data_IF_207138911648
#
_entry.id   IF_207138911648
#
_cell.length_a   1.000
_cell.length_b   1.000
_cell.length_c   1.000
_cell.angle_alpha   90.00
_cell.angle_beta   90.00
_cell.angle_gamma   90.00
#
_symmetry.space_group_name_H-M   'P 1'
#
loop_
_entity.id
_entity.type
_entity.pdbx_description
1 polymer ?
#
# COMPACT_ATOMS: atom_id res chain seq x y z
N UNK A 1 -9.58 -10.01 18.78
CA UNK A 1 -8.45 -10.09 17.39
C UNK A 1 -7.37 -10.88 18.37
N UNK A 2 -6.49 -12.06 18.26
CA UNK A 2 -5.53 -12.22 18.92
C UNK A 2 -4.34 -12.30 17.88
N UNK A 3 -3.51 -11.18 17.80
CA UNK A 3 -2.43 -11.53 16.72
C UNK A 3 -1.01 -12.30 17.60
N UNK A 4 -0.38 -12.80 16.46
CA UNK A 4 1.20 -13.14 17.01
C UNK A 4 1.63 -12.23 18.06
N UNK A 5 2.02 -10.80 17.51
CA UNK A 5 3.16 -10.42 18.30
C UNK A 5 1.85 -9.36 19.51
N UNK A 6 2.19 -9.66 20.45
CA UNK A 6 2.04 -8.67 21.35
C UNK A 6 2.18 -7.71 21.86
N UNK A 7 3.00 -7.09 21.29
CA UNK A 7 3.73 -5.40 20.89
C UNK A 7 2.73 -4.97 19.94
N UNK A 8 1.76 -5.81 18.79
CA UNK A 8 1.29 -5.30 17.63
C UNK A 8 -0.34 -4.18 18.57
N UNK A 9 -0.50 -3.59 17.75
CA UNK A 9 -1.26 -2.04 18.10
C UNK A 9 -2.23 -1.71 17.12
N UNK A 10 -3.56 -1.56 17.99
CA UNK A 10 -4.68 -0.90 16.94
C UNK A 10 -5.18 0.76 17.33
N UNK A 11 -5.62 1.18 16.19
CA UNK A 11 -6.22 2.42 16.43
C UNK A 11 -7.55 2.85 15.65
N UNK A 12 -8.63 3.42 16.65
CA UNK A 12 -10.00 3.72 15.52
C UNK A 12 -9.78 5.06 16.15
N UNK A 13 -9.99 6.12 15.24
CA UNK A 13 -10.36 7.35 15.24
C UNK A 13 -11.59 7.63 15.70
N UNK A 14 -12.87 7.39 15.36
CA UNK A 14 -13.82 7.50 15.99
C UNK A 14 -13.95 7.12 18.06
N UNK A 15 -13.15 5.98 17.77
CA UNK A 15 -13.31 5.48 19.42
C UNK A 15 -14.44 4.81 19.39
N UNK A 16 -14.61 3.62 17.64
CA UNK A 16 -16.03 2.94 17.80
C UNK A 16 -15.10 1.60 18.31
N UNK A 17 -16.34 0.48 18.63
CA UNK A 17 -15.49 -0.88 19.19
C UNK A 17 -14.95 -1.49 17.96
N UNK A 18 -13.98 -2.42 18.93
CA UNK A 18 -13.14 -2.79 17.91
C UNK A 18 -14.13 -3.55 16.57
N UNK A 19 -14.84 -4.37 17.07
CA UNK A 19 -15.53 -5.19 16.12
C UNK A 19 -16.50 -4.74 15.27
N UNK A 20 -16.78 -3.50 15.65
CA UNK A 20 -17.49 -2.65 14.62
C UNK A 20 -16.31 -1.39 13.62
N UNK A 21 -15.27 -1.44 14.30
CA UNK A 21 -14.61 -0.38 13.82
C UNK A 21 -13.69 -1.36 12.26
N UNK A 22 -13.42 -2.96 12.17
CA UNK A 22 -13.14 -3.66 11.39
C UNK A 22 -13.68 -3.92 10.34
N UNK A 23 -15.33 -4.56 11.22
CA UNK A 23 -16.34 -5.17 10.59
C UNK A 23 -17.36 -4.26 9.77
N UNK A 24 -16.61 -2.75 9.24
CA UNK A 24 -17.35 -2.11 8.67
C UNK A 24 -16.56 -1.74 7.68
N UNK A 25 -15.24 -2.66 7.55
CA UNK A 25 -14.38 -1.81 6.05
C UNK A 25 -14.75 -2.32 4.83
N UNK A 26 -14.52 -1.56 4.33
CA UNK A 26 -14.95 -1.92 2.62
C UNK A 26 -13.94 -1.57 1.90
N UNK A 27 -12.51 -0.79 1.81
CA UNK A 27 -11.30 -0.67 1.08
C UNK A 27 -9.96 -1.18 2.52
N UNK A 28 -9.20 -1.78 2.04
CA UNK A 28 -8.02 -2.09 3.06
C UNK A 28 -6.72 -1.37 2.33
N UNK A 29 -5.83 -1.28 3.14
CA UNK A 29 -4.24 -1.19 2.42
C UNK A 29 -3.67 -2.30 3.40
N UNK A 30 -2.65 -2.93 2.84
CA UNK A 30 -1.60 -4.06 3.59
C UNK A 30 -0.19 -3.21 3.47
N UNK A 31 0.10 -2.19 4.36
CA UNK A 31 1.52 -1.85 3.83
C UNK A 31 2.67 -2.36 4.31
N UNK A 32 3.84 -2.20 4.33
CA UNK A 32 5.10 -2.53 4.59
C UNK A 32 5.60 -1.77 6.10
N UNK A 33 5.56 -0.62 5.94
CA UNK A 33 5.92 0.12 6.33
C UNK A 33 4.94 1.44 6.84
N UNK A 34 5.09 2.36 8.27
CA UNK A 34 4.24 3.42 8.55
C UNK A 34 4.76 4.42 6.97
N UNK A 35 3.64 4.99 6.41
CA UNK A 35 3.89 6.17 5.44
C UNK A 35 3.44 5.50 4.11
N UNK A 36 3.56 4.26 3.63
CA UNK A 36 3.68 3.45 2.86
C UNK A 36 2.07 3.78 2.16
N UNK A 37 0.88 3.45 3.00
CA UNK A 37 -0.60 3.26 2.82
C UNK A 37 -0.90 4.23 1.94
N UNK A 38 -0.32 5.81 2.71
CA UNK A 38 -0.73 7.15 2.36
C UNK A 38 -0.08 7.41 0.86
N UNK A 39 0.97 7.00 1.18
CA UNK A 39 1.66 6.93 -0.81
C UNK A 39 0.90 6.51 -1.51
N UNK A 40 0.58 4.94 -1.63
CA UNK A 40 0.00 3.89 -2.72
C UNK A 40 -1.71 4.05 -2.45
N UNK A 41 -2.32 3.80 -1.78
CA UNK A 41 -3.35 3.58 -1.05
C UNK A 41 -4.31 4.46 -1.26
N UNK A 42 -3.94 5.76 -1.51
CA UNK A 42 -4.95 7.49 -1.50
C UNK A 42 -6.25 7.10 -2.62
N UNK A 43 -6.27 6.39 -3.41
CA UNK A 43 -7.64 5.76 -4.16
C UNK A 43 -8.66 5.69 -2.91
N UNK A 44 -7.78 4.41 -2.22
CA UNK A 44 -8.90 4.37 -1.11
C UNK A 44 -9.15 5.03 0.05
N UNK A 45 -8.20 5.59 0.33
CA UNK A 45 -8.73 7.01 1.41
C UNK A 45 -9.56 7.67 0.55
N UNK A 46 -9.26 8.61 -0.14
CA UNK A 46 -10.50 9.62 -0.54
C UNK A 46 -11.80 8.85 -1.20
N UNK A 47 -11.57 7.87 -1.75
CA UNK A 47 -13.48 7.44 -1.40
C UNK A 47 -13.98 7.05 -0.01
N UNK A 48 -13.27 7.09 0.98
CA UNK A 48 -13.75 6.54 2.23
C UNK A 48 -13.66 8.09 2.99
N UNK A 49 -12.89 9.15 2.49
CA UNK A 49 -13.09 10.62 3.40
C UNK A 49 -14.77 10.68 3.47
N UNK A 50 -14.86 11.07 4.67
CA UNK A 50 -15.98 11.58 4.93
C UNK A 50 -17.54 11.06 4.41
N UNK A 51 -17.49 9.76 4.63
CA UNK A 51 -18.11 8.69 3.99
C UNK A 51 -19.02 8.00 5.18
N UNK A 52 -20.57 7.67 5.64
CA UNK A 52 -21.28 7.18 6.39
C UNK A 52 -20.86 5.17 6.45
N UNK A 53 -20.85 5.24 5.07
CA UNK A 53 -20.89 3.86 4.38
C UNK A 53 -19.97 2.71 3.69
N UNK A 54 -18.51 3.75 3.61
CA UNK A 54 -17.62 3.33 3.37
C UNK A 54 -16.54 3.28 4.15
N UNK A 55 -15.73 2.54 4.31
CA UNK A 55 -14.72 3.14 5.52
C UNK A 55 -13.32 2.15 4.67
N UNK A 56 -12.26 3.08 5.58
CA UNK A 56 -10.61 2.60 5.09
C UNK A 56 -10.41 1.68 6.22
N UNK A 57 -9.67 1.00 6.15
CA UNK A 57 -8.95 0.25 6.83
C UNK A 57 -6.85 -0.01 6.69
N UNK A 58 -5.89 0.69 7.54
CA UNK A 58 -4.73 0.60 7.37
C UNK A 58 -4.29 -1.02 7.91
N UNK A 59 -3.37 -1.96 7.55
CA UNK A 59 -2.60 -2.42 8.13
C UNK A 59 -0.96 -2.55 7.58
N UNK A 60 -0.03 -1.95 8.68
CA UNK A 60 0.82 -1.58 8.82
C UNK A 60 1.79 -2.84 9.47
N UNK A 61 2.62 -3.31 8.75
CA UNK A 61 2.94 -5.27 9.20
C UNK A 61 4.20 -4.98 9.53
N UNK A 62 4.68 -4.05 9.46
CA UNK A 62 6.39 -3.38 10.08
C UNK A 62 6.63 -2.49 11.17
N UNK A 63 7.21 -2.88 12.10
CA UNK A 63 7.92 -1.86 12.87
C UNK A 63 8.36 -0.04 12.83
N UNK A 64 9.22 -0.04 11.84
CA UNK A 64 9.96 1.12 11.14
C UNK A 64 11.03 1.30 11.97
N UNK A 65 11.47 0.60 12.82
CA UNK A 65 12.70 0.81 13.48
C UNK A 65 14.05 1.01 12.78
N UNK A 66 14.50 0.77 11.71
CA UNK A 66 15.48 0.76 10.74
C UNK A 66 15.44 1.83 9.84
N UNK A 67 14.30 3.18 10.58
CA UNK A 67 14.06 3.97 9.65
C UNK A 67 15.19 5.29 9.47
N UNK A 68 15.51 6.09 8.35
CA UNK A 68 16.76 6.74 8.24
C UNK A 68 16.55 7.90 9.58
N UNK A 69 17.47 8.37 9.93
CA UNK A 69 17.76 8.98 11.14
C UNK A 69 18.18 10.37 10.66
N UNK A 70 18.10 12.03 10.61
CA UNK A 70 18.27 12.78 10.59
C UNK A 70 17.93 14.11 11.50
N UNK A 71 18.19 15.25 11.93
CA UNK A 71 18.11 16.61 11.76
C UNK A 71 17.52 16.29 13.62
N UNK A 72 16.25 16.52 14.17
CA UNK A 72 16.07 16.48 15.69
C UNK A 72 15.61 14.91 15.97
N UNK A 73 15.95 13.93 14.78
CA UNK A 73 15.90 12.61 15.36
C UNK A 73 17.15 11.39 15.15
N UNK A 74 18.80 12.70 14.85
CA UNK A 74 19.56 12.00 14.42
C UNK A 74 20.42 10.78 16.08
N UNK A 75 19.87 11.50 17.11
CA UNK A 75 20.32 10.50 17.91
C UNK A 75 19.10 9.78 18.73
N UNK A 76 18.11 9.53 17.60
CA UNK A 76 17.19 8.40 18.27
C UNK A 76 17.52 6.87 17.96
N UNK A 77 17.09 6.10 19.23
CA UNK A 77 17.09 4.89 19.26
C UNK A 77 16.08 4.21 18.17
N UNK A 78 16.88 2.75 17.84
CA UNK A 78 15.19 1.68 17.18
C UNK A 78 14.24 2.01 17.76
N UNK A 79 14.12 2.10 19.14
CA UNK A 79 13.05 1.79 20.11
C UNK A 79 12.20 3.14 20.12
N UNK A 80 13.04 4.48 20.15
CA UNK A 80 12.23 5.84 19.82
C UNK A 80 11.32 5.87 18.73
N UNK A 81 12.02 5.20 17.22
CA UNK A 81 11.82 5.47 15.97
C UNK A 81 10.55 4.76 16.19
N UNK A 82 10.39 3.58 16.29
CA UNK A 82 9.16 2.57 16.53
C UNK A 82 8.23 3.70 17.21
N UNK A 83 8.35 4.34 18.44
CA UNK A 83 7.08 4.92 19.01
C UNK A 83 7.07 6.30 18.11
N UNK A 84 7.63 6.72 17.40
CA UNK A 84 7.70 8.27 16.94
C UNK A 84 6.81 7.58 15.46
N UNK A 85 7.28 6.68 14.69
CA UNK A 85 6.54 5.80 13.74
C UNK A 85 5.21 5.69 13.91
N UNK A 86 5.03 4.85 15.04
CA UNK A 86 3.76 4.68 15.54
C UNK A 86 2.62 5.49 15.81
N UNK A 87 3.07 6.77 16.44
CA UNK A 87 2.36 8.00 16.35
C UNK A 87 2.26 8.52 15.11
N UNK A 88 3.16 8.88 14.38
CA UNK A 88 2.89 9.58 12.53
C UNK A 88 1.80 8.54 12.03
N UNK A 89 1.99 7.19 12.28
CA UNK A 89 0.97 6.52 11.89
C UNK A 89 -0.63 6.46 12.44
N UNK A 90 -0.71 6.98 13.40
CA UNK A 90 -2.14 7.27 14.13
C UNK A 90 -2.61 8.79 13.57
N UNK A 91 -1.94 9.49 13.09
CA UNK A 91 -2.04 10.70 13.24
C UNK A 91 -2.29 10.88 11.58
N UNK A 92 -1.92 9.99 10.87
CA UNK A 92 -2.51 9.84 9.44
C UNK A 92 -3.62 8.89 9.02
N UNK A 93 -3.66 8.17 9.75
CA UNK A 93 -5.43 7.52 10.35
C UNK A 93 -6.33 8.41 10.97
N UNK A 94 -6.12 9.28 11.51
CA UNK A 94 -6.92 10.12 12.49
C UNK A 94 -7.26 11.54 11.31
N UNK A 95 -6.10 11.91 10.42
CA UNK A 95 -6.27 12.99 9.12
C UNK A 95 -6.63 12.26 8.35
N UNK A 96 -7.04 11.27 8.29
CA UNK A 96 -7.32 9.86 6.66
C UNK A 96 -8.90 9.49 7.29
N UNK A 97 -9.03 9.62 8.60
CA UNK A 97 -10.44 9.30 8.96
C UNK A 97 -10.78 7.55 8.89
N UNK A 98 -9.83 6.85 9.55
CA UNK A 98 -9.44 5.66 8.72
C UNK A 98 -10.65 4.91 9.79
N UNK A 99 -11.13 4.09 9.45
CA UNK A 99 -12.36 3.30 10.16
C UNK A 99 -11.47 2.46 11.31
N UNK A 100 -10.05 2.01 10.63
CA UNK A 100 -9.41 0.99 11.69
C UNK A 100 -7.69 1.03 10.74
N UNK A 101 -7.09 1.28 11.96
CA UNK A 101 -5.52 0.97 11.61
C UNK A 101 -5.14 -0.20 12.46
N UNK A 102 -4.22 -1.45 11.98
CA UNK A 102 -3.66 -1.96 12.48
C UNK A 102 -2.25 -1.88 12.42
N UNK A 103 -1.18 -1.95 13.45
CA UNK A 103 0.66 -1.97 13.18
C UNK A 103 0.66 -3.23 13.76
N UNK A 104 1.06 -4.01 13.08
CA UNK A 104 1.73 -5.70 13.51
C UNK A 104 3.13 -5.61 14.12
N UNK A 105 3.76 -4.75 13.83
CA UNK A 105 5.14 -4.72 15.04
C UNK A 105 6.12 -5.75 14.51
N UNK A 106 6.00 -6.06 13.36
CA UNK A 106 7.21 -7.31 12.84
C UNK A 106 8.61 -6.30 12.23
N UNK A 107 9.88 -7.16 12.57
CA UNK A 107 10.76 -6.80 11.59
C UNK A 107 10.71 -7.01 10.68
N UNK A 108 11.53 -6.23 9.14
CA UNK A 108 11.27 -6.32 8.23
C UNK A 108 12.05 -7.98 7.75
N UNK A 109 13.03 -8.14 8.72
CA UNK A 109 14.25 -9.20 8.46
C UNK A 109 12.93 -10.70 8.81
N UNK A 110 12.06 -10.01 9.89
CA UNK A 110 11.01 -11.50 9.94
C UNK A 110 9.96 -11.31 8.98
N UNK A 111 9.60 -10.62 8.10
CA UNK A 111 8.06 -10.45 6.90
C UNK A 111 9.23 -11.29 5.83
N UNK A 112 10.60 -10.83 5.91
CA UNK A 112 11.52 -11.21 4.93
C UNK A 112 11.94 -12.72 4.63
N UNK A 113 12.14 -13.44 5.93
CA UNK A 113 11.88 -14.85 6.17
C UNK A 113 10.50 -15.60 5.43
N UNK A 114 11.12 -16.34 4.43
CA UNK A 114 9.83 -17.37 3.95
C UNK A 114 9.70 -18.40 4.59
N UNK A 115 10.01 -18.69 5.65
CA UNK A 115 9.22 -19.82 6.87
C UNK A 115 8.48 -19.11 7.73
N UNK A 116 9.14 -17.44 7.93
CA UNK A 116 7.99 -17.34 8.98
C UNK A 116 6.55 -17.17 8.63
N UNK A 117 5.77 -17.89 9.19
CA UNK A 117 4.09 -17.56 9.21
C UNK A 117 3.54 -16.78 9.78
N UNK A 118 3.82 -16.36 11.07
CA UNK A 118 3.18 -15.46 11.72
C UNK A 118 2.48 -14.44 10.71
N UNK A 119 3.07 -13.31 10.55
CA UNK A 119 2.23 -12.47 9.50
C UNK A 119 1.30 -12.69 8.57
N UNK A 120 1.29 -14.39 7.73
CA UNK A 120 0.13 -14.68 7.18
C UNK A 120 -0.44 -14.78 7.96
N UNK A 121 -0.93 -15.63 8.99
CA UNK A 121 -1.75 -15.78 9.96
C UNK A 121 -2.54 -14.52 10.41
N UNK A 122 -1.83 -13.68 11.00
CA UNK A 122 -2.23 -11.95 10.99
C UNK A 122 -3.14 -11.83 10.24
N UNK A 123 -2.08 -11.69 9.03
CA UNK A 123 -3.49 -11.10 7.73
C UNK A 123 -4.70 -11.71 7.67
N UNK A 124 -4.47 -12.86 8.00
CA UNK A 124 -5.57 -14.22 7.78
C UNK A 124 -7.09 -14.17 8.52
N UNK A 125 -6.57 -13.44 9.90
CA UNK A 125 -7.52 -12.92 10.77
C UNK A 125 -7.68 -11.86 11.13
N UNK A 126 -6.99 -10.70 10.25
CA UNK A 126 -7.87 -9.34 9.85
C UNK A 126 -8.69 -8.52 8.68
N UNK A 127 -8.29 -9.80 7.64
CA UNK A 127 -9.06 -10.07 5.97
C UNK A 127 -9.94 -10.39 7.08
N UNK A 128 -10.47 -11.73 7.24
CA UNK A 128 -11.31 -12.38 8.26
C UNK A 128 -12.56 -11.75 8.77
N UNK A 129 -11.89 -10.96 10.03
CA UNK A 129 -12.82 -9.29 10.54
C UNK A 129 -13.25 -8.65 9.65
N UNK A 130 -12.24 -8.26 8.55
CA UNK A 130 -12.62 -7.02 8.09
C UNK A 130 -13.99 -7.36 6.38
N UNK A 131 -13.60 -8.46 5.94
CA UNK A 131 -13.91 -8.58 4.78
C UNK A 131 -13.98 -7.41 3.34
N UNK A 132 -12.65 -6.78 3.33
CA UNK A 132 -12.70 -5.62 2.44
C UNK A 132 -13.01 -6.51 0.78
N UNK A 133 -13.48 -5.41 0.56
CA UNK A 133 -13.92 -5.39 -1.20
C UNK A 133 -12.82 -5.43 -1.78
N UNK A 134 -11.53 -4.51 -1.82
CA UNK A 134 -11.26 -4.07 -2.65
C UNK A 134 -9.18 -3.68 -1.35
N UNK A 135 -8.64 -4.59 -2.24
CA UNK A 135 -7.52 -4.38 -0.97
C UNK A 135 -6.35 -3.81 -1.80
N UNK A 136 -5.64 -2.76 -1.19
CA UNK A 136 -4.25 -2.10 -1.84
C UNK A 136 -3.03 -2.51 -1.42
N UNK A 137 -1.77 -2.87 -1.96
CA UNK A 137 -0.93 -3.56 -2.03
C UNK A 137 0.09 -3.02 -2.86
N UNK A 138 1.53 -3.27 -2.58
CA UNK A 138 2.68 -3.11 -2.82
C UNK A 138 2.78 -3.58 -4.15
N UNK A 139 3.36 -2.85 -5.26
CA UNK A 139 3.89 -4.23 -6.61
C UNK A 139 4.89 -5.10 -6.43
N UNK A 140 4.84 -6.22 -6.80
CA UNK A 140 5.44 -7.09 -6.81
C UNK A 140 7.13 -6.76 -7.63
N UNK A 141 7.28 -5.81 -8.40
CA UNK A 141 8.45 -5.50 -9.10
C UNK A 141 8.66 -3.99 -8.24
N UNK A 142 8.01 -3.60 -6.99
CA UNK A 142 9.27 -2.22 -6.25
C UNK A 142 10.66 -2.68 -5.55
N UNK A 143 11.26 -1.74 -5.81
CA UNK A 143 12.61 -1.52 -5.36
C UNK A 143 13.07 -1.88 -4.09
N UNK A 144 11.84 -1.76 -3.31
CA UNK A 144 12.13 -2.07 -1.92
C UNK A 144 11.74 -3.78 -1.49
N UNK A 145 12.70 -4.37 -1.12
CA UNK A 145 12.80 -5.83 -0.74
C UNK A 145 12.01 -6.08 -0.12
N UNK A 146 11.10 -5.28 1.22
CA UNK A 146 10.04 -5.64 2.14
C UNK A 146 9.02 -5.50 1.54
N UNK A 147 8.34 -4.44 0.30
CA UNK A 147 7.83 -4.15 0.08
C UNK A 147 6.84 -5.36 -1.04
N UNK A 148 7.71 -6.06 -1.71
CA UNK A 148 7.75 -7.38 -1.89
C UNK A 148 7.37 -8.03 -1.20
N UNK A 149 8.35 -8.59 -0.09
CA UNK A 149 7.91 -9.79 1.17
C UNK A 149 6.34 -9.19 1.70
N UNK A 150 6.35 -8.15 1.51
CA UNK A 150 4.89 -8.14 2.56
C UNK A 150 3.78 -8.28 1.54
N UNK A 151 3.37 -7.78 0.21
CA UNK A 151 2.77 -8.16 -1.14
C UNK A 151 2.81 -10.11 -0.74
N UNK A 152 3.46 -10.64 -1.25
CA UNK A 152 3.92 -12.25 -1.23
C UNK A 152 2.73 -12.78 0.08
N UNK A 153 3.49 -12.46 1.36
CA UNK A 153 2.68 -12.34 2.36
C UNK A 153 1.05 -12.67 2.45
N UNK A 154 0.79 -11.12 1.77
CA UNK A 154 -0.84 -11.02 1.21
C UNK A 154 -1.31 -12.00 0.61
N UNK A 155 -0.90 -12.03 -0.60
CA UNK A 155 -0.82 -13.42 -1.65
C UNK A 155 -1.11 -14.68 -0.85
N UNK A 156 -0.36 -15.21 0.00
CA UNK A 156 -0.33 -16.05 0.59
C UNK A 156 -1.12 -16.42 1.58
N UNK A 157 -1.64 -15.47 2.93
CA UNK A 157 -2.81 -15.25 3.41
C UNK A 157 -4.17 -15.26 3.10
N UNK A 158 -4.26 -14.54 1.55
CA UNK A 158 -5.59 -14.26 0.57
C UNK A 158 -5.54 -15.75 -0.04
N UNK A 159 -4.87 -16.39 -0.51
CA UNK A 159 -5.00 -17.78 -0.96
C UNK A 159 -5.52 -18.74 -0.19
N UNK A 160 -5.05 -18.74 0.70
CA UNK A 160 -5.73 -19.59 2.37
C UNK A 160 -6.63 -19.70 3.10
N UNK A 161 -6.97 -18.15 2.58
CA UNK A 161 -8.95 -17.78 2.81
C UNK A 161 -9.71 -17.98 2.14
N UNK A 162 -11.10 -18.56 2.24
CA UNK A 162 -11.91 -19.45 1.79
C UNK A 162 -12.36 -18.12 0.41
N UNK A 163 -12.78 -19.02 -0.56
CA UNK A 163 -13.35 -17.84 -1.51
C UNK A 163 -14.13 -16.38 -1.43
N UNK A 164 -15.40 -16.84 -0.74
CA UNK A 164 -16.16 -16.17 -0.48
C UNK A 164 -16.11 -14.97 0.67
N UNK A 165 -14.50 -14.98 1.44
CA UNK A 165 -13.97 -13.70 1.70
C UNK A 165 -12.98 -13.43 1.36
N UNK A 166 -12.54 -13.29 -0.01
CA UNK A 166 -11.29 -12.99 -0.52
C UNK A 166 -11.41 -11.26 -1.29
N UNK A 167 -11.17 -10.86 -1.31
CA UNK A 167 -11.54 -9.29 -1.73
C UNK A 167 -12.07 -9.86 -3.47
N UNK A 168 -12.94 -8.61 -3.86
CA UNK A 168 -13.52 -8.59 -5.23
C UNK A 168 -12.23 -7.99 -5.96
N UNK A 169 -11.22 -7.00 -5.56
CA UNK A 169 -10.22 -6.59 -5.66
C UNK A 169 -8.52 -6.70 -5.35
N UNK A 170 -7.61 -7.16 -5.82
CA UNK A 170 -6.54 -6.64 -5.34
C UNK A 170 -5.41 -6.01 -6.23
N UNK A 171 -4.97 -5.08 -5.56
CA UNK A 171 -4.38 -3.98 -6.21
C UNK A 171 -2.81 -3.82 -5.72
N UNK A 172 -1.56 -3.71 -6.60
CA UNK A 172 -0.26 -3.55 -6.48
C UNK A 172 0.20 -2.16 -6.76
N UNK A 173 0.62 -1.19 -6.01
CA UNK A 173 0.63 0.05 -5.76
C UNK A 173 1.79 0.73 -6.25
N UNK A 174 2.27 1.61 -7.16
CA UNK A 174 3.58 2.50 -6.98
C UNK A 174 4.18 2.89 -5.60
N UNK A 175 5.10 3.01 -5.19
CA UNK A 175 5.92 3.65 -4.25
C UNK A 175 7.42 3.56 -4.85
N UNK A 176 8.37 2.98 -4.40
CA UNK A 176 9.62 2.98 -5.17
C UNK A 176 9.86 2.68 -6.23
N UNK A 177 9.00 1.94 -6.93
CA UNK A 177 9.25 1.12 -8.44
C UNK A 177 8.11 1.55 -8.99
N UNK A 178 8.56 2.08 -10.04
CA UNK A 178 7.42 2.66 -10.65
C UNK A 178 6.89 1.75 -11.89
N UNK A 179 5.61 1.92 -12.80
CA UNK A 179 5.29 1.06 -13.39
C UNK A 179 5.26 1.31 -15.19
N UNK A 180 6.72 2.36 -15.67
CA UNK A 180 7.00 3.03 -16.74
C UNK A 180 6.93 1.57 -17.47
N UNK A 181 7.53 0.34 -17.04
CA UNK A 181 7.68 -0.90 -17.96
C UNK A 181 6.96 -2.42 -17.99
N UNK A 182 5.43 -1.44 -17.64
CA UNK A 182 3.79 -1.93 -17.69
C UNK A 182 3.28 -1.41 -18.95
N UNK A 183 2.57 -1.59 -20.07
CA UNK A 183 2.02 -1.23 -20.98
C UNK A 183 0.68 -0.10 -20.28
N UNK A 184 0.44 0.34 -21.07
CA UNK A 184 -0.27 1.39 -20.67
C UNK A 184 -2.18 1.10 -20.72
N UNK A 185 -2.21 0.02 -21.62
CA UNK A 185 -3.32 -0.77 -21.43
C UNK A 185 -3.28 -1.64 -20.36
N UNK A 186 -2.30 -1.91 -19.72
CA UNK A 186 -2.68 -3.15 -18.56
C UNK A 186 -2.47 -2.49 -17.29
N UNK A 187 -2.07 -1.29 -17.35
CA UNK A 187 -1.75 -0.45 -15.89
C UNK A 187 -3.29 -0.06 -15.39
N UNK A 188 -3.38 -0.26 -14.06
CA UNK A 188 -4.48 0.24 -13.41
C UNK A 188 -4.61 2.05 -12.59
N UNK A 189 -5.61 2.58 -13.29
CA UNK A 189 -5.02 3.87 -13.40
C UNK A 189 -6.30 4.30 -11.63
N UNK A 190 -5.76 4.74 -10.74
CA UNK A 190 -6.77 5.59 -9.93
C UNK A 190 -6.76 7.02 -10.47
N UNK A 191 -7.76 7.59 -10.35
CA UNK A 191 -8.50 8.89 -10.11
C UNK A 191 -8.08 9.43 -8.84
N UNK A 192 -7.07 10.63 -8.44
CA UNK A 192 -6.66 10.63 -6.80
C UNK A 192 -6.86 12.12 -6.82
N UNK A 193 -7.43 12.61 -7.73
CA UNK A 193 -7.56 14.13 -8.14
C UNK A 193 -7.99 14.48 -6.52
N UNK A 194 -9.31 14.11 -5.83
CA UNK A 194 -9.92 14.73 -5.04
C UNK A 194 -9.63 15.03 -3.52
N UNK A 195 -10.00 15.80 -2.49
CA UNK A 195 -9.01 16.23 -1.35
C UNK A 195 -7.60 16.46 -1.23
N UNK A 196 -7.31 17.15 -2.19
CA UNK A 196 -5.28 17.69 -2.27
C UNK A 196 -4.77 17.88 -0.91
N UNK A 197 -5.78 18.62 -0.11
CA UNK A 197 -4.90 19.12 0.94
C UNK A 197 -5.04 17.99 1.58
N UNK A 198 -5.85 16.63 2.13
CA UNK A 198 -6.02 15.79 2.96
C UNK A 198 -4.53 14.81 2.07
N UNK A 199 -4.46 14.34 1.00
CA UNK A 199 -3.79 14.12 0.25
C UNK A 199 -2.34 14.53 0.96
N UNK A 200 -1.93 16.00 0.55
CA UNK A 200 -0.85 16.09 1.50
C UNK A 200 0.03 16.86 2.59
N UNK A 201 -1.83 16.35 3.82
CA UNK A 201 -1.41 16.44 5.06
C UNK A 201 -0.99 15.15 5.31
N UNK A 202 -1.79 14.06 4.82
CA UNK A 202 -0.91 12.27 4.84
C UNK A 202 -0.11 12.50 4.88
N UNK A 203 0.90 13.34 3.75
CA UNK A 203 1.98 13.05 3.49
C UNK A 203 2.90 13.28 4.90
N UNK A 204 2.49 14.56 5.25
CA UNK A 204 3.21 15.52 5.57
C UNK A 204 3.00 15.33 7.55
N UNK A 205 2.13 14.26 8.17
CA UNK A 205 2.33 14.10 9.64
C UNK A 205 4.01 12.96 9.75
N UNK A 206 4.25 12.70 8.73
CA UNK A 206 5.78 11.75 9.01
C UNK A 206 6.95 12.65 8.69
N UNK A 207 6.81 13.32 9.81
CA UNK A 207 8.07 14.51 9.85
C UNK A 207 9.37 13.74 10.23
N UNK A 208 9.41 12.85 10.92
CA UNK A 208 10.91 11.95 10.63
C UNK A 208 11.32 11.66 9.85
N UNK A 209 10.87 11.25 8.77
CA UNK A 209 11.27 10.63 7.43
C UNK A 209 11.49 12.18 6.64
N UNK A 210 10.17 13.14 6.43
CA UNK A 210 10.74 14.51 5.82
C UNK A 210 11.71 15.28 6.13
N UNK A 211 11.90 15.27 7.38
CA UNK A 211 12.86 16.37 7.60
C UNK A 211 14.55 16.11 7.51
N UNK A 212 14.77 15.38 7.47
CA UNK A 212 15.95 14.60 7.31
C UNK A 212 16.73 14.74 5.61
N UNK A 213 16.18 15.44 4.76
CA UNK A 213 15.93 15.63 3.31
C UNK A 213 15.72 15.32 2.40
N UNK A 214 14.50 13.75 2.40
CA UNK A 214 14.17 12.88 2.04
C UNK A 214 12.46 13.49 1.39
N UNK A 215 12.47 14.71 0.58
CA UNK A 215 11.12 15.22 0.48
C UNK A 215 10.01 13.95 -0.47
N UNK A 216 9.73 12.68 0.55
CA UNK A 216 9.04 11.97 0.21
C UNK A 216 7.42 12.77 0.25
N UNK A 217 6.97 13.03 0.60
CA UNK A 217 5.78 13.92 0.79
C UNK A 217 5.51 14.63 -0.81
N UNK A 218 6.48 15.36 -0.94
CA UNK A 218 6.99 15.98 -2.23
C UNK A 218 6.93 15.11 -3.06
N UNK A 219 7.62 14.66 -3.38
CA UNK A 219 7.95 13.22 -4.49
C UNK A 219 6.75 12.26 -4.72
N UNK A 220 5.59 11.82 -3.70
CA UNK A 220 4.87 11.37 -3.89
C UNK A 220 3.78 11.77 -4.75
N UNK A 221 3.82 13.45 -4.36
CA UNK A 221 2.49 14.64 -4.81
C UNK A 221 2.99 14.62 -6.83
N UNK A 222 4.29 15.05 -6.92
CA UNK A 222 5.02 14.98 -7.36
C UNK A 222 4.96 14.45 -8.65
N UNK A 223 4.98 12.78 -8.24
CA UNK A 223 4.80 11.57 -9.18
C UNK A 223 3.37 11.35 -9.23
N UNK A 224 2.38 11.50 -8.79
CA UNK A 224 0.94 11.62 -9.50
C UNK A 224 0.31 12.80 -9.79
N UNK A 225 0.96 13.51 -10.06
CA UNK A 225 0.78 15.02 -11.12
C UNK A 225 1.48 14.16 -12.32
N UNK A 226 2.67 13.76 -12.10
CA UNK A 226 3.45 13.69 -13.15
C UNK A 226 2.63 12.37 -14.20
N UNK A 227 2.79 11.36 -13.21
CA UNK A 227 1.47 10.12 -13.87
C UNK A 227 0.19 10.62 -14.37
N UNK A 228 -0.30 11.57 -13.77
CA UNK A 228 -1.89 12.50 -14.80
C UNK A 228 -2.20 12.51 -15.78
N UNK A 229 -0.35 13.49 -15.80
CA UNK A 229 -0.21 14.48 -16.82
C UNK A 229 0.50 13.89 -18.28
N UNK A 230 1.20 12.59 -17.95
CA UNK A 230 1.88 11.64 -18.63
C UNK A 230 1.23 9.97 -18.93
N UNK A 231 0.13 9.85 -18.78
CA UNK A 231 -0.89 9.09 -19.14
C UNK A 231 -1.15 8.97 -20.46
N UNK A 232 -1.05 9.96 -21.09
CA UNK A 232 -1.30 9.96 -22.84
C UNK A 232 -0.47 11.06 -23.40
N UNK A 233 0.14 10.38 -24.31
CA UNK A 233 0.96 11.27 -25.04
C UNK A 233 0.14 12.39 -26.36
N UNK A 234 -1.24 12.28 -26.61
CA UNK A 234 -2.20 12.25 -27.35
C UNK A 234 -3.37 12.96 -26.82
N UNK A 235 -4.10 12.60 -25.47
CA UNK A 235 -5.48 13.04 -25.21
C UNK A 235 -4.91 14.65 -24.10
N UNK A 236 -6.00 15.50 -23.72
CA UNK A 236 -6.01 16.41 -22.81
C UNK A 236 -5.91 15.40 -21.34
N UNK A 237 -5.34 16.05 -20.35
CA UNK A 237 -6.01 15.38 -19.29
C UNK A 237 -7.20 15.62 -18.73
N UNK A 238 -7.69 14.32 -18.28
CA UNK A 238 -8.56 14.40 -17.43
C UNK A 238 -8.55 14.54 -15.98
N UNK A 239 -7.67 13.80 -15.48
CA UNK A 239 -6.83 13.66 -13.65
C UNK A 239 -5.88 14.90 -13.88
N UNK A 240 -5.96 15.25 -12.57
CA UNK A 240 -4.70 16.49 -12.09
C UNK A 240 -3.77 15.74 -11.09
N UNK A 241 -4.67 14.41 -10.84
CA UNK A 241 -3.41 13.47 -9.98
C UNK A 241 -3.96 11.62 -9.93
N UNK A 242 -2.53 10.87 -10.46
CA UNK A 242 -3.42 9.69 -10.63
C UNK A 242 -2.31 8.85 -10.15
N UNK A 243 -2.46 7.66 -9.44
CA UNK A 243 -1.84 6.54 -8.94
C UNK A 243 -1.83 5.58 -10.04
N UNK A 244 -0.64 4.70 -9.94
CA UNK A 244 -0.58 3.69 -10.90
C UNK A 244 -0.64 2.25 -9.88
N UNK A 245 -1.14 1.17 -10.16
CA UNK A 245 -1.14 -0.29 -9.96
C UNK A 245 -1.18 -0.86 -11.03
N UNK A 246 -1.10 -2.36 -10.64
CA UNK A 246 -1.17 -3.71 -11.34
C UNK A 246 -2.21 -3.99 -10.55
N UNK A 247 -2.89 -4.61 -11.73
CA UNK A 247 -4.64 -6.15 -11.44
C UNK A 247 -3.65 -7.30 -10.90
N UNK A 248 -3.57 -7.59 -9.46
CA UNK A 248 -2.73 -8.84 -8.62
C UNK A 248 -4.46 -9.64 -8.48
N UNK A 249 -5.51 -9.33 -8.93
CA UNK A 249 -6.69 -10.00 -8.36
C UNK A 249 -6.45 -11.77 -8.75
N UNK A 250 -5.93 -11.86 -10.34
CA UNK A 250 -5.51 -13.14 -10.98
C UNK A 250 -4.63 -13.72 -9.99
N UNK A 251 -3.61 -13.60 -8.92
CA UNK A 251 -2.97 -14.47 -8.12
C UNK A 251 -3.68 -15.12 -7.27
N UNK A 252 -4.98 -13.98 -6.79
CA UNK A 252 -5.88 -14.64 -5.85
C UNK A 252 -7.24 -15.62 -6.18
N UNK A 253 -7.33 -15.35 -7.49
CA UNK A 253 -8.75 -16.69 -7.81
C UNK A 253 -7.55 -17.78 -8.73
N UNK A 254 -6.65 -17.66 -9.19
CA UNK A 254 -6.08 -18.98 -9.19
C UNK A 254 -4.75 -18.76 -8.24
N UNK A 255 -5.39 -19.89 -7.38
CA UNK A 255 -4.21 -20.14 -6.07
C UNK A 255 -2.82 -20.79 -6.88
N UNK A 256 -2.86 -21.56 -8.24
CA UNK A 256 -1.76 -22.52 -8.39
C UNK A 256 -0.70 -21.24 -9.59
N UNK A 257 -1.24 -20.35 -9.67
CA UNK A 257 -0.64 -19.07 -10.72
C UNK A 257 0.87 -18.97 -9.76
N UNK A 258 1.72 -19.19 -11.21
CA UNK A 258 3.27 -18.83 -10.44
C UNK A 258 3.06 -17.27 -10.23
N UNK A 259 3.89 -16.58 -9.22
CA UNK A 259 3.76 -14.76 -8.92
C UNK A 259 4.68 -14.61 -10.10
N UNK A 260 6.41 -15.08 -10.16
CA UNK A 260 7.34 -14.93 -10.57
C UNK A 260 6.81 -15.24 -12.05
N UNK A 261 6.54 -15.54 -12.65
CA UNK A 261 5.74 -15.92 -14.20
C UNK A 261 5.06 -14.85 -14.50
N UNK A 262 3.71 -14.88 -13.57
CA UNK A 262 2.80 -13.24 -13.55
C UNK A 262 3.44 -11.91 -14.09
N UNK A 263 4.65 -11.90 -13.26
CA UNK A 263 5.46 -10.42 -13.56
C UNK A 263 6.33 -10.76 -14.37
N UNK A 264 7.09 -11.55 -14.62
CA UNK A 264 7.82 -11.92 -15.90
C UNK A 264 6.79 -11.77 -17.49
N UNK A 265 5.65 -12.37 -17.61
CA UNK A 265 4.86 -11.72 -18.32
C UNK A 265 4.55 -10.32 -18.86
N UNK A 266 4.10 -9.17 -17.86
CA UNK A 266 4.08 -8.10 -17.97
C UNK A 266 6.03 -7.29 -18.77
N UNK A 267 6.56 -7.44 -17.82
CA UNK A 267 7.94 -7.43 -18.43
C UNK A 267 8.38 -8.11 -20.21
N UNK A 268 7.74 -9.48 -20.36
CA UNK A 268 7.99 -9.74 -21.52
C UNK A 268 7.20 -8.87 -22.75
N UNK A 269 5.97 -8.54 -22.37
CA UNK A 269 4.76 -7.95 -23.09
C UNK A 269 5.45 -6.27 -23.62
N UNK A 270 5.81 -5.47 -22.58
CA UNK A 270 6.68 -4.67 -22.47
C UNK A 270 7.58 -4.29 -23.86
N UNK A 271 8.81 -5.56 -23.53
CA UNK A 271 10.02 -5.61 -24.06
C UNK A 271 9.33 -6.08 -25.59
N UNK A 272 8.49 -6.82 -25.84
CA UNK A 272 8.14 -6.82 -27.27
C UNK A 272 7.36 -5.88 -27.78
N UNK A 273 6.82 -4.86 -26.86
CA UNK A 273 6.33 -3.66 -27.56
C UNK A 273 7.06 -2.86 -28.27
N UNK A 274 8.41 -2.50 -26.73
CA UNK A 274 9.29 -1.38 -27.48
C UNK A 274 9.89 -1.90 -28.72
N UNK A 275 10.19 -3.07 -29.21
CA UNK A 275 10.83 -3.68 -30.17
C UNK A 275 10.21 -3.55 -31.62
N UNK A 276 9.04 -4.51 -31.40
CA UNK A 276 7.93 -3.90 -32.45
C UNK A 276 7.62 -2.43 -32.83
N UNK A 277 7.75 -1.60 -32.05
CA UNK A 277 7.62 0.17 -32.15
C UNK A 277 8.69 0.43 -32.92
N UNK A 278 10.03 -0.04 -32.59
CA UNK A 278 10.78 0.50 -33.08
C UNK A 278 11.85 -0.55 -34.47
N UNK A 279 10.95 -1.47 -34.68
CA UNK A 279 11.22 -2.28 -35.70
C UNK A 279 10.27 -1.63 -36.88
N UNK A 280 8.96 -1.06 -36.94
CA UNK A 280 8.15 -0.02 -37.89
C UNK A 280 8.95 0.64 -38.33
N UNK A 281 9.82 1.54 -37.57
CA UNK A 281 10.50 2.81 -38.04
C UNK A 281 11.68 2.33 -38.52
N UNK A 282 12.10 1.09 -38.90
CA UNK A 282 13.19 0.57 -39.41
C UNK A 282 13.34 -0.06 -40.69
#
# INVERSE_FOLDING_TARGET
>A
MKLNKSTAEYFVFDNAPLDKAIGRTTHMAVAAHQDDTEIMAYDGIQKCFGKEDLWFTAVVVTNGAGSPRNGIYQKYTDEDMKRIRKMEQKKAAFVGEYGFLAMLDYESAEVKDKHNREPVEDLKQIISMARPKVIYTHNLADKHSTHVAVALKLISALRELPEEIRPEKLYGCEVWGKLDWVKDDEKVVFNVSDHPNIAQSLLGVFDSQICGGKRYDQAALGNRQSNATFLSAYNVDVYSSAILGMDLTPLIRNENMDIAEYIKGYIDRFSEEVSEKINKMI
#
